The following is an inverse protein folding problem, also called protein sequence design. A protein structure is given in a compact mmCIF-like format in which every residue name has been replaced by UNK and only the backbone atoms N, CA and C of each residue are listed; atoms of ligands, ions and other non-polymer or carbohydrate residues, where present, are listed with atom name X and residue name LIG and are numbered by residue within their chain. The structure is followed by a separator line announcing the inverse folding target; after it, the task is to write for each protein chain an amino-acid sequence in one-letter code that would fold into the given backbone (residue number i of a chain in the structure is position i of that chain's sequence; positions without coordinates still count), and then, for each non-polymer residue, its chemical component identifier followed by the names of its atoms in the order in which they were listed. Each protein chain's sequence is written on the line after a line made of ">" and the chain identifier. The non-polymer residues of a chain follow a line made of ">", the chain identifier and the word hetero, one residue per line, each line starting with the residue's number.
data_IF_383531451302
#
_entry.id   IF_383531451302
#
_cell.length_a   1.000
_cell.length_b   1.000
_cell.length_c   1.000
_cell.angle_alpha   90.00
_cell.angle_beta   90.00
_cell.angle_gamma   90.00
#
_symmetry.space_group_name_H-M   'P 1'
#
loop_
_entity.id
_entity.type
_entity.pdbx_description
1 polymer ?
#
# COMPACT_ATOMS: atom_id res chain seq x y z
N UNK A 1 33.05 -82.21 -71.19
CA UNK A 1 31.26 -82.16 -70.78
C UNK A 1 31.33 -82.41 -69.05
N UNK A 2 31.56 -81.49 -68.41
CA UNK A 2 30.62 -79.92 -68.45
C UNK A 2 29.20 -80.77 -67.70
N UNK A 3 28.97 -79.84 -66.29
CA UNK A 3 28.72 -78.79 -65.40
C UNK A 3 28.48 -78.16 -64.08
N UNK A 4 29.26 -77.25 -64.26
CA UNK A 4 28.28 -77.15 -62.48
C UNK A 4 27.48 -77.24 -61.89
N UNK A 5 27.36 -78.09 -61.01
CA UNK A 5 26.62 -77.89 -59.52
C UNK A 5 27.29 -76.94 -58.72
N UNK A 6 26.69 -75.58 -58.68
CA UNK A 6 27.22 -74.71 -57.39
C UNK A 6 26.39 -73.82 -58.02
N UNK A 7 25.14 -73.30 -58.10
CA UNK A 7 24.36 -71.81 -57.54
C UNK A 7 22.92 -71.80 -57.78
N UNK A 8 22.96 -72.33 -56.23
CA UNK A 8 21.94 -72.48 -55.72
C UNK A 8 21.27 -72.29 -54.19
N UNK A 9 22.63 -71.87 -53.33
CA UNK A 9 22.48 -71.24 -51.82
C UNK A 9 22.67 -70.16 -51.46
N UNK A 10 23.18 -69.07 -52.38
CA UNK A 10 23.64 -67.58 -52.04
C UNK A 10 22.76 -66.95 -52.25
N UNK A 11 21.41 -67.33 -52.96
CA UNK A 11 20.11 -66.68 -53.12
C UNK A 11 19.00 -66.20 -52.10
N UNK A 12 19.21 -67.18 -51.10
CA UNK A 12 18.17 -67.36 -50.40
C UNK A 12 18.53 -66.82 -48.66
N UNK A 13 20.04 -66.37 -48.75
CA UNK A 13 20.73 -65.95 -47.67
C UNK A 13 20.31 -64.56 -47.56
N UNK A 14 21.17 -64.14 -48.83
CA UNK A 14 20.41 -62.26 -49.52
C UNK A 14 19.05 -61.52 -49.06
N UNK A 15 18.13 -62.72 -49.88
CA UNK A 15 16.82 -61.79 -49.31
C UNK A 15 16.12 -61.88 -48.28
N UNK A 16 16.92 -62.86 -47.08
CA UNK A 16 16.65 -62.67 -45.74
C UNK A 16 17.11 -61.54 -45.21
N UNK A 17 18.27 -61.31 -45.47
CA UNK A 17 19.18 -60.13 -44.83
C UNK A 17 18.47 -59.18 -45.62
N UNK A 18 17.81 -58.86 -46.71
CA UNK A 18 17.38 -57.16 -47.14
C UNK A 18 16.07 -57.26 -46.49
N UNK A 19 15.18 -58.46 -46.66
CA UNK A 19 13.78 -58.64 -45.48
C UNK A 19 14.20 -57.88 -44.54
N UNK A 20 15.39 -58.56 -43.44
CA UNK A 20 15.38 -58.46 -41.91
C UNK A 20 15.67 -56.92 -41.87
N UNK A 21 16.88 -56.28 -43.25
CA UNK A 21 17.39 -54.51 -43.14
C UNK A 21 16.02 -53.95 -43.88
N UNK A 22 15.39 -54.24 -44.24
CA UNK A 22 13.77 -53.69 -44.64
C UNK A 22 12.95 -53.32 -43.32
N UNK A 23 12.64 -54.36 -43.15
CA UNK A 23 11.97 -54.95 -41.31
C UNK A 23 12.57 -53.51 -40.18
N UNK A 24 13.79 -53.49 -39.61
CA UNK A 24 14.60 -52.90 -39.18
C UNK A 24 14.18 -50.88 -39.57
N UNK A 25 14.69 -51.03 -40.89
CA UNK A 25 14.53 -49.78 -41.78
C UNK A 25 13.32 -48.77 -41.23
N UNK A 26 12.07 -49.41 -41.36
CA UNK A 26 10.96 -49.55 -41.38
C UNK A 26 10.42 -49.40 -39.70
N UNK A 27 10.68 -50.53 -39.04
CA UNK A 27 10.84 -49.80 -37.86
C UNK A 27 11.36 -48.70 -37.31
N UNK A 28 12.68 -48.42 -37.61
CA UNK A 28 13.41 -47.23 -37.20
C UNK A 28 12.19 -46.25 -37.72
N UNK A 29 12.38 -45.69 -38.82
CA UNK A 29 11.44 -44.54 -39.60
C UNK A 29 10.03 -44.64 -39.07
N UNK A 30 9.66 -45.68 -38.56
CA UNK A 30 7.91 -45.18 -37.95
C UNK A 30 8.27 -44.99 -36.52
N UNK A 31 9.82 -45.51 -35.93
CA UNK A 31 9.80 -44.71 -34.25
C UNK A 31 10.83 -43.58 -34.36
N UNK A 32 11.11 -43.13 -35.48
CA UNK A 32 11.26 -41.83 -35.54
C UNK A 32 10.57 -41.22 -35.58
N UNK A 33 9.35 -41.24 -36.53
CA UNK A 33 8.32 -40.71 -36.86
C UNK A 33 7.27 -40.36 -35.57
N UNK A 34 6.99 -41.76 -34.85
CA UNK A 34 6.60 -41.57 -33.80
C UNK A 34 7.04 -40.27 -32.82
N UNK A 35 8.24 -40.87 -32.85
CA UNK A 35 9.04 -39.71 -31.65
C UNK A 35 8.46 -38.10 -32.44
N UNK A 36 8.75 -37.86 -33.38
CA UNK A 36 8.63 -36.22 -34.13
C UNK A 36 7.30 -35.97 -33.94
N UNK A 37 6.25 -37.00 -33.85
CA UNK A 37 4.67 -36.60 -33.59
C UNK A 37 4.98 -37.18 -31.80
N UNK A 38 5.04 -37.72 -31.21
CA UNK A 38 5.19 -37.46 -29.74
C UNK A 38 6.08 -36.26 -29.52
N UNK A 39 6.92 -35.51 -29.35
CA UNK A 39 7.56 -34.39 -29.47
C UNK A 39 6.79 -33.01 -29.88
N UNK A 40 6.05 -33.34 -30.88
CA UNK A 40 5.39 -32.18 -31.14
C UNK A 40 3.74 -31.92 -30.60
N UNK A 41 3.49 -33.05 -30.49
CA UNK A 41 2.27 -32.98 -29.73
C UNK A 41 2.87 -32.79 -27.81
N UNK A 42 4.08 -32.90 -27.80
CA UNK A 42 3.97 -32.68 -26.31
C UNK A 42 4.70 -30.65 -26.57
N UNK A 43 5.03 -30.61 -26.95
CA UNK A 43 5.15 -29.04 -27.63
C UNK A 43 4.05 -28.29 -27.80
N UNK A 44 3.32 -28.83 -28.71
CA UNK A 44 2.13 -28.30 -28.46
C UNK A 44 0.91 -28.38 -27.18
N UNK A 45 1.07 -29.78 -26.15
CA UNK A 45 0.67 -29.51 -25.07
C UNK A 45 1.21 -28.70 -24.15
N UNK A 46 2.46 -28.71 -24.17
CA UNK A 46 3.04 -27.58 -23.45
C UNK A 46 2.81 -25.61 -23.97
N UNK A 47 2.45 -25.54 -24.94
CA UNK A 47 1.73 -24.14 -25.52
C UNK A 47 0.59 -23.54 -25.06
N UNK A 48 -0.38 -25.37 -25.38
CA UNK A 48 -2.03 -24.91 -25.75
C UNK A 48 -2.37 -25.30 -23.73
N UNK A 49 -1.73 -25.84 -22.72
CA UNK A 49 -2.28 -25.48 -21.27
C UNK A 49 -1.65 -24.20 -20.74
N UNK A 50 -0.29 -23.39 -21.47
CA UNK A 50 0.90 -22.33 -20.33
C UNK A 50 1.18 -22.99 -19.24
N UNK A 51 1.95 -22.46 -18.96
CA UNK A 51 2.32 -22.75 -16.95
C UNK A 51 0.99 -22.91 -16.92
N UNK A 52 0.95 -23.68 -15.44
CA UNK A 52 0.03 -23.83 -15.28
C UNK A 52 0.65 -23.24 -13.81
N UNK A 53 0.46 -22.19 -13.71
CA UNK A 53 0.99 -21.69 -12.06
C UNK A 53 -0.33 -21.29 -11.58
N UNK A 54 -1.71 -21.47 -10.44
CA UNK A 54 -2.65 -21.04 -9.93
C UNK A 54 -2.63 -20.15 -9.83
N UNK A 55 -1.11 -19.81 -8.69
CA UNK A 55 -1.41 -18.79 -8.44
C UNK A 55 -1.18 -17.23 -8.85
N UNK A 56 -0.23 -17.43 -9.82
CA UNK A 56 0.06 -16.15 -10.94
C UNK A 56 -1.41 -16.15 -11.57
N UNK A 57 -1.83 -16.55 -11.99
CA UNK A 57 -3.59 -16.82 -12.93
C UNK A 57 -4.16 -16.19 -12.19
N UNK A 58 -4.55 -16.72 -10.87
CA UNK A 58 -5.33 -15.91 -9.81
C UNK A 58 -4.52 -13.94 -9.25
N UNK A 59 -3.81 -14.09 -8.83
CA UNK A 59 -2.98 -12.99 -8.83
C UNK A 59 -3.27 -11.47 -10.42
N UNK A 60 -3.36 -12.26 -11.79
CA UNK A 60 -4.11 -11.56 -12.88
C UNK A 60 -4.96 -11.23 -12.56
N UNK A 61 -6.25 -12.29 -12.22
CA UNK A 61 -7.42 -12.03 -12.19
C UNK A 61 -7.62 -11.15 -11.57
N UNK A 62 -6.74 -10.74 -10.23
CA UNK A 62 -7.19 -10.08 -8.74
C UNK A 62 -6.83 -8.59 -9.54
N UNK A 63 -5.63 -8.82 -10.00
CA UNK A 63 -5.21 -7.02 -10.83
C UNK A 63 -6.39 -6.33 -11.47
N UNK A 64 -7.12 -7.36 -13.08
CA UNK A 64 -7.57 -7.43 -13.83
C UNK A 64 -9.20 -6.75 -13.10
N UNK A 65 -9.91 -7.87 -12.40
CA UNK A 65 -10.86 -7.15 -11.87
C UNK A 65 -11.34 -5.97 -10.48
N UNK A 66 -10.17 -6.26 -9.74
CA UNK A 66 -9.62 -5.12 -9.14
C UNK A 66 -9.52 -3.55 -9.88
N UNK A 67 -9.02 -3.88 -11.16
CA UNK A 67 -9.12 -2.62 -11.78
C UNK A 67 -10.20 -2.24 -12.57
N UNK A 68 -10.84 -3.26 -12.83
CA UNK A 68 -12.55 -3.19 -13.46
C UNK A 68 -13.85 -2.78 -12.12
N UNK A 69 -13.13 -2.67 -10.91
CA UNK A 69 -14.18 -2.61 -9.87
C UNK A 69 -13.70 -1.10 -10.09
N UNK A 70 -12.29 -1.01 -9.71
CA UNK A 70 -12.57 0.67 -9.13
C UNK A 70 -12.59 1.81 -10.15
N UNK A 71 -12.62 1.13 -11.48
CA UNK A 71 -12.71 2.17 -13.07
C UNK A 71 -14.12 2.13 -13.55
N UNK A 72 -14.52 1.19 -13.23
CA UNK A 72 -16.45 0.39 -13.91
C UNK A 72 -17.37 1.03 -13.19
N UNK A 73 -17.33 1.90 -11.91
CA UNK A 73 -18.71 2.29 -10.88
C UNK A 73 -18.04 3.79 -10.39
N UNK A 74 -18.79 4.37 -10.15
CA UNK A 74 -18.37 5.41 -8.93
C UNK A 74 -18.57 5.05 -7.27
N UNK A 75 -17.98 4.24 -7.05
CA UNK A 75 -17.97 3.21 -6.01
C UNK A 75 -19.64 3.56 -5.07
N UNK A 76 -19.53 2.36 -3.56
CA UNK A 76 -20.51 2.64 -2.84
C UNK A 76 -20.08 2.34 -1.18
N UNK A 77 -20.65 3.63 -0.57
CA UNK A 77 -20.27 3.05 0.92
C UNK A 77 -21.26 2.97 1.76
N UNK A 78 -21.51 2.11 2.66
CA UNK A 78 -22.49 1.73 3.59
C UNK A 78 -21.73 1.52 5.36
N UNK A 79 -22.44 2.92 6.06
CA UNK A 79 -21.84 2.98 7.17
C UNK A 79 -22.42 2.22 7.83
N UNK A 80 -21.76 1.66 9.33
CA UNK A 80 -22.21 0.78 10.24
C UNK A 80 -22.95 1.89 11.38
N UNK A 81 -23.86 1.28 12.34
CA UNK A 81 -24.42 1.87 13.06
C UNK A 81 -23.81 1.60 14.72
N UNK A 82 -24.21 2.11 15.38
CA UNK A 82 -23.51 1.62 17.08
C UNK A 82 -23.78 0.47 17.67
N UNK A 83 -24.45 -0.81 16.84
CA UNK A 83 -24.03 -1.94 17.16
C UNK A 83 -23.74 -2.70 16.23
N UNK A 84 -22.55 -1.99 15.22
CA UNK A 84 -21.63 -2.48 13.90
C UNK A 84 -22.89 -3.30 13.15
N UNK A 85 -24.03 -2.79 12.76
CA UNK A 85 -24.84 -3.36 11.67
C UNK A 85 -24.63 -2.75 10.63
N UNK A 86 -25.12 -3.13 9.05
CA UNK A 86 -24.93 -2.26 7.75
C UNK A 86 -26.08 -0.99 8.60
N UNK A 87 -25.92 -0.09 7.96
CA UNK A 87 -26.96 0.28 7.83
C UNK A 87 -27.70 1.17 6.35
N UNK A 88 -27.99 0.29 5.59
CA UNK A 88 -28.54 0.46 4.60
C UNK A 88 -28.99 2.19 3.74
N UNK A 89 -29.74 2.78 4.84
CA UNK A 89 -30.65 3.69 4.73
C UNK A 89 -29.90 5.33 4.98
N UNK A 90 -28.71 4.88 5.02
CA UNK A 90 -27.87 6.18 4.72
C UNK A 90 -26.46 5.66 4.01
N UNK A 91 -26.51 4.26 2.99
CA UNK A 91 -25.68 4.47 2.09
C UNK A 91 -25.72 5.49 0.76
N UNK A 92 -24.28 5.44 0.03
CA UNK A 92 -24.12 6.60 -1.02
C UNK A 92 -22.94 6.20 -1.85
N UNK A 93 -23.28 6.88 -3.20
CA UNK A 93 -22.23 7.36 -3.82
C UNK A 93 -20.82 7.90 -3.65
N UNK A 94 -21.44 9.02 -2.66
CA UNK A 94 -20.83 9.86 -2.70
C UNK A 94 -19.66 10.11 -1.14
N UNK A 95 -19.18 8.53 -1.39
CA UNK A 95 -18.04 8.41 -0.24
C UNK A 95 -16.79 9.18 -0.11
N UNK A 96 -16.42 9.88 -1.31
CA UNK A 96 -15.21 10.70 -1.23
C UNK A 96 -15.71 11.98 -0.65
N UNK A 97 -16.92 12.13 -0.30
CA UNK A 97 -16.83 13.27 0.87
C UNK A 97 -16.93 13.24 2.26
N UNK A 98 -16.77 12.23 2.56
CA UNK A 98 -16.01 11.35 3.98
C UNK A 98 -14.90 11.43 4.26
N UNK A 99 -14.45 11.90 5.12
CA UNK A 99 -12.94 11.73 5.71
C UNK A 99 -12.75 10.03 6.21
N UNK A 100 -11.31 10.23 6.31
CA UNK A 100 -11.23 8.60 6.57
C UNK A 100 -11.74 8.40 8.31
N UNK A 101 -11.63 9.19 8.82
CA UNK A 101 -12.39 8.42 10.49
C UNK A 101 -14.10 8.32 10.36
N UNK A 102 -15.29 8.68 9.28
CA UNK A 102 -15.84 8.16 9.34
C UNK A 102 -15.93 6.81 7.91
N UNK A 103 -15.23 6.97 6.93
CA UNK A 103 -14.91 5.66 6.27
C UNK A 103 -14.66 4.42 6.80
N UNK A 104 -13.80 4.44 7.84
CA UNK A 104 -13.48 3.21 8.45
C UNK A 104 -14.30 2.68 9.41
N UNK A 105 -15.52 3.28 9.91
CA UNK A 105 -16.24 2.83 10.31
C UNK A 105 -17.86 2.13 9.16
N UNK A 106 -17.36 1.95 8.53
CA UNK A 106 -18.36 1.05 7.19
C UNK A 106 -17.81 0.18 6.09
N UNK A 107 -18.39 -0.17 5.36
CA UNK A 107 -18.18 -1.28 4.34
C UNK A 107 -18.01 -0.49 2.88
N UNK A 108 -16.55 0.01 2.45
CA UNK A 108 -16.64 0.50 1.37
C UNK A 108 -16.32 0.15 -0.05
N UNK A 109 -16.74 0.01 -0.85
CA UNK A 109 -16.48 -0.03 -2.41
C UNK A 109 -15.74 0.96 -3.21
N UNK A 110 -14.57 1.01 -3.25
CA UNK A 110 -13.89 2.39 -4.02
C UNK A 110 -14.35 1.95 -5.43
N UNK A 111 -14.35 3.61 -6.00
CA UNK A 111 -14.72 3.57 -7.34
C UNK A 111 -14.80 5.06 -8.06
N UNK A 112 -13.85 5.55 -9.04
CA UNK A 112 -13.38 6.33 -9.51
C UNK A 112 -14.09 7.06 -10.75
N UNK A 113 -15.19 6.20 -11.24
CA UNK A 113 -15.53 6.96 -12.32
C UNK A 113 -17.18 7.52 -12.23
N UNK A 114 -17.20 8.19 -13.43
CA UNK A 114 -18.19 9.53 -12.98
C UNK A 114 -19.70 8.77 -13.74
N UNK A 115 -20.75 9.13 -14.30
CA UNK A 115 -21.78 8.99 -14.54
C UNK A 115 -21.64 8.77 -16.30
N UNK A 116 -20.64 8.95 -16.68
CA UNK A 116 -20.02 8.46 -18.17
C UNK A 116 -19.22 7.62 -18.51
N UNK A 117 -18.75 7.03 -17.24
CA UNK A 117 -17.34 6.05 -17.60
C UNK A 117 -16.02 7.33 -17.57
N UNK A 118 -16.07 8.20 -17.53
CA UNK A 118 -14.82 8.93 -17.70
C UNK A 118 -14.36 9.02 -15.98
N UNK A 119 -13.12 8.88 -15.49
CA UNK A 119 -12.51 9.48 -14.18
C UNK A 119 -13.08 10.84 -13.40
N UNK A 120 -13.40 10.76 -12.00
CA UNK A 120 -14.03 11.96 -11.72
C UNK A 120 -13.01 12.18 -10.47
N UNK A 121 -12.80 13.68 -11.01
CA UNK A 121 -11.51 14.11 -9.89
C UNK A 121 -12.15 14.29 -8.78
N UNK A 122 -13.05 14.23 -7.92
CA UNK A 122 -13.54 14.74 -6.51
C UNK A 122 -13.64 13.47 -5.96
N UNK A 123 -13.50 12.00 -6.37
CA UNK A 123 -13.07 10.66 -6.23
C UNK A 123 -11.70 10.12 -6.17
N UNK A 124 -10.74 10.62 -7.20
CA UNK A 124 -9.42 10.64 -7.28
C UNK A 124 -9.02 11.18 -6.12
N UNK A 125 -9.37 12.39 -5.63
CA UNK A 125 -9.03 13.28 -4.65
C UNK A 125 -9.00 12.05 -3.90
N UNK A 126 -10.86 12.54 -3.16
CA UNK A 126 -10.86 11.10 -2.27
C UNK A 126 -10.60 10.00 -1.79
N UNK A 127 -9.14 9.06 -2.24
CA UNK A 127 -8.44 7.99 -2.42
C UNK A 127 -7.63 8.31 -0.77
N UNK A 128 -7.28 10.02 -0.87
CA UNK A 128 -6.65 9.89 -0.01
C UNK A 128 -7.42 9.61 1.68
N UNK A 129 -8.52 9.46 1.90
CA UNK A 129 -9.26 8.81 2.98
C UNK A 129 -9.69 7.38 2.94
N UNK A 130 -9.36 6.63 2.34
CA UNK A 130 -9.56 6.01 2.37
C UNK A 130 -8.25 5.00 2.70
N UNK A 131 -8.27 3.74 3.77
CA UNK A 131 -6.72 3.19 4.14
C UNK A 131 -6.58 1.75 3.17
N UNK A 132 -5.70 1.88 2.84
CA UNK A 132 -5.21 -0.02 2.03
C UNK A 132 -5.86 -0.78 2.41
N UNK A 133 -6.10 -1.47 3.65
CA UNK A 133 -7.10 -2.53 3.98
C UNK A 133 -8.55 -2.17 3.58
N UNK A 134 -9.40 -1.17 3.20
CA UNK A 134 -10.40 -0.64 3.02
C UNK A 134 -10.59 -0.90 1.84
N UNK A 135 -9.61 -0.41 0.94
CA UNK A 135 -9.06 -0.33 -0.74
C UNK A 135 -9.43 -1.62 -1.19
N UNK A 136 -8.32 -2.67 -0.37
CA UNK A 136 -8.17 -3.80 -0.75
C UNK A 136 -9.43 -4.79 -0.69
N UNK A 137 -9.88 -4.52 1.16
CA UNK A 137 -11.53 -5.44 0.66
C UNK A 137 -12.39 -4.74 -0.16
N UNK A 138 -12.82 -3.94 -0.06
CA UNK A 138 -13.50 -3.07 -1.12
C UNK A 138 -13.52 -3.66 -2.56
N UNK A 139 -12.54 -3.49 -3.19
CA UNK A 139 -11.78 -4.20 -4.44
C UNK A 139 -12.11 -6.13 -4.55
N UNK A 140 -12.57 -6.71 -3.69
CA UNK A 140 -12.43 -7.85 -3.35
C UNK A 140 -11.61 -8.83 -3.30
N UNK A 141 -10.23 -8.03 -2.92
CA UNK A 141 -9.57 -8.69 -2.81
C UNK A 141 -8.95 -9.25 -1.50
N UNK A 142 -8.63 -10.38 -1.87
CA UNK A 142 -8.06 -11.44 -0.38
C UNK A 142 -7.16 -11.06 0.74
N UNK A 143 -7.22 -10.69 1.68
CA UNK A 143 -6.48 -10.14 3.19
C UNK A 143 -5.05 -9.96 3.34
N UNK A 144 -4.52 -11.09 2.57
CA UNK A 144 -2.79 -10.93 2.55
C UNK A 144 -2.34 -10.13 1.42
N UNK A 145 -3.34 -9.89 0.39
CA UNK A 145 -2.99 -9.02 -1.35
C UNK A 145 -2.70 -7.70 -0.72
N UNK A 146 -1.50 -7.53 -0.88
CA UNK A 146 -0.88 -5.67 -0.58
C UNK A 146 -1.12 -5.22 -2.29
N UNK A 147 -1.07 -3.97 -2.25
CA UNK A 147 -1.23 -3.29 -3.73
C UNK A 147 -0.68 -2.13 -4.13
N UNK A 148 -0.25 -1.63 -4.81
CA UNK A 148 0.09 -0.41 -5.43
C UNK A 148 -0.74 0.18 -6.39
N UNK A 149 -1.06 1.46 -5.85
CA UNK A 149 -2.02 2.08 -7.21
C UNK A 149 -1.16 3.23 -7.50
N UNK A 150 -1.48 3.40 -9.10
CA UNK A 150 -0.83 5.01 -9.56
C UNK A 150 -1.52 5.40 -10.28
N UNK A 151 -1.86 6.73 -10.50
CA UNK A 151 -2.75 7.34 -11.16
C UNK A 151 -1.64 8.59 -11.90
N UNK A 152 -1.37 8.36 -13.41
CA UNK A 152 -1.04 9.45 -13.55
C UNK A 152 -1.38 9.58 -15.25
N UNK A 153 -1.17 11.33 -15.02
CA UNK A 153 -1.47 11.96 -16.31
C UNK A 153 -0.63 11.55 -17.64
N UNK A 154 -1.02 10.84 -18.56
CA UNK A 154 -0.03 10.62 -19.87
C UNK A 154 -0.28 11.67 -21.31
N UNK A 155 -1.65 12.21 -20.83
CA UNK A 155 -1.74 13.48 -21.88
C UNK A 155 -2.94 14.69 -21.59
N UNK A 156 -1.74 15.96 -21.84
CA UNK A 156 -3.09 17.02 -21.36
C UNK A 156 -2.46 17.83 -22.30
N UNK A 157 -3.63 19.25 -22.39
CA UNK A 157 -3.40 19.75 -23.00
C UNK A 157 -2.65 20.92 -22.87
N UNK A 158 -1.99 20.95 -21.47
CA UNK A 158 -0.72 21.21 -20.37
C UNK A 158 0.16 21.00 -20.21
N UNK A 159 1.21 20.54 -21.19
CA UNK A 159 2.69 20.11 -21.35
C UNK A 159 3.26 19.88 -19.54
N UNK A 160 2.83 20.55 -18.74
CA UNK A 160 3.13 20.71 -17.27
C UNK A 160 2.35 19.97 -16.31
N UNK A 161 1.43 19.18 -17.07
CA UNK A 161 0.45 18.29 -16.36
C UNK A 161 1.11 16.81 -16.77
N UNK A 162 1.80 16.46 -18.09
CA UNK A 162 2.11 15.39 -18.92
C UNK A 162 3.28 14.77 -17.08
N UNK A 163 3.02 13.59 -17.00
CA UNK A 163 3.71 12.48 -15.96
C UNK A 163 3.31 12.96 -13.68
N UNK A 164 2.14 14.31 -13.87
CA UNK A 164 1.87 14.36 -12.72
C UNK A 164 0.92 13.15 -12.48
N UNK A 165 1.72 12.76 -11.22
CA UNK A 165 0.92 11.54 -10.66
C UNK A 165 -0.18 12.61 -9.63
N UNK A 166 -1.27 11.95 -9.64
CA UNK A 166 -2.27 12.35 -9.53
C UNK A 166 -2.65 11.33 -7.94
N UNK A 167 -2.45 9.93 -7.68
CA UNK A 167 -2.28 9.58 -6.94
C UNK A 167 -1.30 8.27 -6.65
N UNK A 168 -0.21 8.24 -6.24
CA UNK A 168 -0.02 6.98 -5.88
C UNK A 168 1.01 7.13 -4.90
N UNK A 169 0.16 5.42 -4.16
CA UNK A 169 0.42 4.84 -2.52
C UNK A 169 0.19 3.24 -2.82
N UNK A 170 1.02 2.56 -1.61
CA UNK A 170 0.55 1.38 -0.96
C UNK A 170 1.95 0.67 -1.24
N UNK A 171 1.63 -0.53 -0.66
CA UNK A 171 3.12 -1.40 -0.29
C UNK A 171 4.05 -1.79 -1.13
N UNK A 172 5.45 -1.74 -0.58
CA UNK A 172 6.31 -1.88 -1.31
C UNK A 172 6.45 -3.47 -1.65
N UNK A 173 6.86 -3.86 -3.00
CA UNK A 173 7.19 -4.94 -3.74
C UNK A 173 8.11 -5.93 -3.35
N UNK A 174 9.09 -4.57 -2.54
CA UNK A 174 10.26 -5.56 -2.53
C UNK A 174 10.41 -6.80 -1.43
N UNK A 175 9.14 -7.52 -1.07
CA UNK A 175 9.48 -8.60 -0.13
C UNK A 175 8.15 -9.74 -0.95
N UNK A 176 8.08 -9.27 -2.35
CA UNK A 176 7.18 -10.44 -2.93
C UNK A 176 7.43 -11.01 -4.15
N UNK A 177 7.17 -12.49 -3.74
CA UNK A 177 7.10 -13.12 -5.00
C UNK A 177 6.46 -13.45 -6.25
N UNK A 178 4.89 -13.14 -6.11
CA UNK A 178 4.38 -12.84 -7.03
C UNK A 178 3.67 -11.61 -6.91
N UNK A 179 3.22 -11.03 -8.73
CA UNK A 179 3.16 -9.75 -8.43
C UNK A 179 2.11 -9.49 -9.69
N UNK A 180 1.02 -8.78 -10.26
CA UNK A 180 0.38 -8.36 -11.37
C UNK A 180 -0.23 -6.80 -11.16
N UNK A 181 -0.13 -6.47 -12.59
CA UNK A 181 -0.21 -5.26 -12.83
C UNK A 181 -1.43 -5.33 -13.91
N UNK A 182 -2.58 -4.37 -14.08
CA UNK A 182 -3.35 -4.09 -14.89
C UNK A 182 -3.53 -2.60 -15.16
N UNK A 183 -3.56 -1.86 -16.08
CA UNK A 183 -3.75 -0.78 -16.85
C UNK A 183 -4.50 -0.39 -17.12
N UNK A 184 -5.29 0.73 -17.45
CA UNK A 184 -6.43 1.38 -17.71
C UNK A 184 -6.06 2.78 -18.24
N UNK A 185 -6.65 3.23 -19.65
CA UNK A 185 -6.27 5.03 -19.91
C UNK A 185 -7.95 4.79 -20.22
N UNK A 186 -7.80 6.71 -18.88
CA UNK A 186 -9.59 6.67 -18.92
C UNK A 186 -9.42 8.61 -18.98
N UNK A 187 -10.52 8.99 -19.63
CA UNK A 187 -10.49 10.57 -19.67
C UNK A 187 -10.73 10.91 -18.43
N UNK A 188 -10.04 12.58 -17.96
CA UNK A 188 -10.35 13.33 -16.62
C UNK A 188 -10.48 14.85 -17.26
N UNK A 189 -11.62 15.12 -17.90
CA UNK A 189 -11.72 16.19 -18.16
C UNK A 189 -11.12 16.48 -19.41
N UNK A 190 -9.91 17.27 -19.94
CA UNK A 190 -9.28 16.82 -21.07
C UNK A 190 -7.98 16.51 -21.47
N UNK A 191 -7.96 15.77 -20.00
CA UNK A 191 -6.52 14.65 -19.82
C UNK A 191 -7.13 13.53 -19.95
N UNK A 192 -5.86 12.84 -20.48
CA UNK A 192 -5.93 10.98 -20.37
C UNK A 192 -5.03 10.79 -19.28
N UNK A 193 -5.75 10.03 -18.42
CA UNK A 193 -4.80 9.20 -17.19
C UNK A 193 -4.74 7.94 -17.19
N UNK A 194 -3.42 7.49 -16.68
CA UNK A 194 -3.28 5.51 -17.13
C UNK A 194 -3.39 5.43 -15.45
N UNK A 195 -4.25 4.82 -14.79
CA UNK A 195 -4.91 3.64 -13.68
C UNK A 195 -3.98 2.78 -13.94
N UNK A 196 -3.05 2.66 -12.77
CA UNK A 196 -2.27 1.24 -12.65
C UNK A 196 -2.88 0.80 -11.14
N UNK A 197 -3.02 -0.44 -11.22
CA UNK A 197 -3.20 -1.28 -10.24
C UNK A 197 -2.15 -2.74 -10.29
N UNK A 198 -1.28 -2.54 -9.32
CA UNK A 198 -0.29 -3.62 -9.10
C UNK A 198 -1.18 -4.42 -7.76
N UNK A 199 -1.20 -5.92 -7.78
CA UNK A 199 -1.28 -6.67 -6.69
C UNK A 199 -0.43 -7.34 -6.18
N UNK A 200 -0.02 -8.06 -5.37
CA UNK A 200 1.10 -8.98 -5.22
C UNK A 200 1.14 -9.27 -3.76
N UNK A 201 2.00 -10.46 -3.34
CA UNK A 201 2.21 -10.99 -1.67
C UNK A 201 3.20 -10.51 -0.48
N UNK A 202 3.73 -9.41 -1.42
CA UNK A 202 4.84 -9.15 -0.56
C UNK A 202 4.45 -8.56 1.34
N UNK A 203 3.29 -8.41 1.41
CA UNK A 203 2.58 -8.11 2.69
C UNK A 203 2.85 -6.40 3.00
N UNK A 204 2.14 -6.36 4.01
CA UNK A 204 2.01 -4.59 4.16
C UNK A 204 3.13 -4.27 5.17
N UNK A 205 3.89 -3.04 4.91
CA UNK A 205 4.34 -2.52 5.51
C UNK A 205 3.77 -1.70 6.48
N UNK A 206 3.91 -1.05 7.94
CA UNK A 206 3.33 -0.10 8.53
C UNK A 206 3.23 1.05 8.11
N UNK A 207 2.39 2.12 8.45
CA UNK A 207 2.23 3.14 7.76
C UNK A 207 3.59 4.58 7.62
N UNK A 208 3.87 5.05 7.16
CA UNK A 208 5.26 5.99 7.63
C UNK A 208 5.01 7.42 8.56
N UNK A 209 4.06 7.26 8.96
CA UNK A 209 3.33 8.37 9.91
C UNK A 209 4.77 8.84 10.24
N UNK A 210 4.60 10.12 10.51
CA UNK A 210 5.93 10.93 11.17
C UNK A 210 6.03 12.22 12.18
N UNK A 211 6.45 12.58 12.74
CA UNK A 211 6.20 13.49 13.82
C UNK A 211 6.82 15.00 13.49
N UNK A 212 6.42 15.27 12.52
CA UNK A 212 6.42 16.89 11.69
C UNK A 212 7.26 18.20 12.72
N UNK A 213 6.27 18.44 14.05
CA UNK A 213 6.48 19.51 14.65
C UNK A 213 6.75 19.27 15.89
N UNK A 214 7.04 19.97 16.94
CA UNK A 214 6.78 19.82 18.63
C UNK A 214 7.36 20.70 19.22
N UNK A 215 6.52 21.11 20.50
CA UNK A 215 6.74 22.15 21.13
C UNK A 215 6.95 21.43 22.81
N UNK A 216 8.15 21.17 23.63
CA UNK A 216 8.11 21.33 24.23
C UNK A 216 7.78 22.33 25.58
N UNK A 217 8.00 23.06 25.65
CA UNK A 217 8.18 24.58 26.54
C UNK A 217 7.63 25.76 26.06
N UNK A 218 6.00 25.36 26.22
CA UNK A 218 5.27 26.71 26.07
C UNK A 218 4.95 27.87 27.20
N UNK A 219 5.35 29.11 27.26
CA UNK A 219 5.30 30.03 28.16
C UNK A 219 3.88 30.25 28.40
N UNK A 220 2.58 30.11 27.69
CA UNK A 220 1.40 30.01 27.62
C UNK A 220 0.98 29.13 26.64
N UNK A 221 0.29 28.19 27.61
CA UNK A 221 -0.03 27.12 26.58
C UNK A 221 -0.46 25.63 27.00
N UNK A 222 0.02 24.74 26.31
CA UNK A 222 0.26 23.32 26.67
C UNK A 222 1.04 23.02 25.76
N UNK A 223 2.01 21.80 26.04
CA UNK A 223 2.80 20.93 25.01
C UNK A 223 1.93 20.31 24.17
N UNK A 224 2.68 19.93 23.09
CA UNK A 224 1.85 19.20 21.56
C UNK A 224 2.85 18.94 20.74
N UNK A 225 2.40 17.85 20.27
CA UNK A 225 3.33 16.76 18.80
C UNK A 225 2.17 17.10 17.53
N UNK A 226 2.77 17.28 16.75
CA UNK A 226 2.23 17.20 15.37
C UNK A 226 2.84 15.66 15.00
N UNK A 227 1.42 15.12 13.74
CA UNK A 227 2.40 14.21 13.29
C UNK A 227 1.74 13.97 12.26
N UNK A 228 2.38 13.95 11.36
CA UNK A 228 1.93 13.85 9.76
C UNK A 228 1.78 12.33 9.16
N UNK A 229 0.61 12.03 8.19
CA UNK A 229 0.68 10.89 7.50
C UNK A 229 1.31 11.35 5.97
N UNK A 230 2.62 11.25 5.64
CA UNK A 230 3.20 11.39 4.35
C UNK A 230 2.44 10.29 3.17
N UNK A 231 1.93 9.24 3.42
CA UNK A 231 1.47 8.34 2.48
C UNK A 231 0.22 8.82 1.65
N UNK A 232 -0.04 8.11 0.57
CA UNK A 232 -1.19 8.53 0.12
C UNK A 232 -2.46 8.01 0.35
N UNK A 233 -2.78 7.00 1.47
CA UNK A 233 -3.81 6.30 1.44
C UNK A 233 -3.79 6.62 2.89
N UNK A 234 -5.03 6.73 3.64
CA UNK A 234 -5.25 7.19 4.93
C UNK A 234 -4.79 5.91 5.88
N UNK A 235 -4.53 6.33 7.07
CA UNK A 235 -3.52 4.85 8.17
C UNK A 235 -5.16 5.58 8.98
N UNK A 236 -5.29 3.88 9.37
CA UNK A 236 -5.79 3.08 11.09
C UNK A 236 -5.30 4.14 12.39
N UNK A 237 -5.59 4.51 12.88
CA UNK A 237 -5.05 5.16 14.46
C UNK A 237 -4.68 4.28 15.29
N UNK A 238 -5.55 3.19 15.33
CA UNK A 238 -5.71 1.96 16.21
C UNK A 238 -4.41 1.35 16.37
N UNK A 239 -3.64 1.38 17.38
CA UNK A 239 -2.27 0.69 18.24
C UNK A 239 -1.12 1.47 18.17
N UNK A 240 -1.62 3.27 17.36
CA UNK A 240 -0.45 4.19 17.44
C UNK A 240 -0.37 4.15 18.87
N UNK A 241 0.84 4.77 19.62
CA UNK A 241 0.90 5.31 20.84
C UNK A 241 2.27 6.19 20.79
N UNK A 242 1.83 7.53 21.22
CA UNK A 242 3.05 8.66 22.35
C UNK A 242 3.39 8.05 23.23
N UNK A 243 5.16 8.11 23.36
CA UNK A 243 5.60 7.35 24.45
C UNK A 243 6.76 8.55 24.78
N UNK A 244 6.36 8.99 26.24
CA UNK A 244 7.84 10.00 26.82
C UNK A 244 8.44 8.94 27.17
N UNK A 245 10.55 9.67 26.63
CA UNK A 245 11.52 8.37 26.62
C UNK A 245 12.04 9.14 27.60
N UNK A 246 11.53 9.13 29.25
CA UNK A 246 12.23 9.25 30.10
C UNK A 246 12.66 8.42 30.96
N UNK A 247 13.21 8.27 32.18
CA UNK A 247 13.52 7.34 33.64
C UNK A 247 12.45 6.80 33.85
N UNK A 248 11.10 7.66 33.88
CA UNK A 248 9.76 7.29 34.17
C UNK A 248 8.66 7.72 33.22
N UNK A 249 9.39 7.43 31.94
CA UNK A 249 8.77 7.27 30.50
C UNK A 249 7.13 6.39 30.17
N UNK A 250 6.20 7.70 30.30
CA UNK A 250 4.77 7.39 30.28
C UNK A 250 4.46 6.91 29.14
N UNK A 251 3.56 6.24 28.82
CA UNK A 251 3.12 5.85 27.28
C UNK A 251 1.57 5.64 27.29
N UNK A 252 0.87 6.20 26.09
CA UNK A 252 -0.40 6.60 25.76
C UNK A 252 -1.18 6.23 24.36
N UNK A 253 -1.68 5.05 24.21
CA UNK A 253 -2.39 5.14 22.83
C UNK A 253 -2.68 6.97 22.38
N UNK A 254 -2.79 7.00 21.26
CA UNK A 254 -3.08 8.21 20.62
C UNK A 254 -4.72 8.02 20.56
N UNK A 255 -5.52 7.14 20.11
CA UNK A 255 -6.78 7.09 19.67
C UNK A 255 -7.31 6.31 19.16
N UNK A 256 -8.63 6.30 18.63
CA UNK A 256 -9.03 5.92 17.53
C UNK A 256 -9.63 7.07 16.77
N UNK A 257 -9.63 6.50 15.23
CA UNK A 257 -10.09 7.36 13.97
C UNK A 257 -8.99 6.36 12.76
N UNK A 258 -9.19 7.53 11.92
CA UNK A 258 -8.13 7.24 10.50
C UNK A 258 -7.92 8.85 10.45
N UNK A 259 -5.96 8.95 10.09
CA UNK A 259 -5.67 9.97 9.64
C UNK A 259 -5.50 9.86 8.08
N UNK A 260 -6.14 10.91 7.09
CA UNK A 260 -6.14 10.77 5.90
C UNK A 260 -4.28 10.80 5.20
N UNK A 261 -4.46 10.57 3.87
CA UNK A 261 -3.08 10.88 3.40
C UNK A 261 -2.68 12.11 3.15
N UNK A 262 -1.80 12.57 3.53
CA UNK A 262 -1.13 13.79 2.97
C UNK A 262 -1.43 14.71 4.32
N UNK A 263 -2.84 14.47 5.51
CA UNK A 263 -3.04 14.91 6.64
C UNK A 263 -2.43 15.30 8.13
N UNK A 264 -2.69 16.01 8.79
CA UNK A 264 -1.62 15.55 10.01
C UNK A 264 -2.84 15.32 11.20
N UNK A 265 -1.99 15.14 12.69
CA UNK A 265 -2.88 15.15 13.27
C UNK A 265 -2.16 15.57 14.77
N UNK A 266 -2.79 16.54 15.54
CA UNK A 266 -2.83 17.29 16.45
C UNK A 266 -2.28 16.29 17.98
N UNK A 267 -1.14 16.07 18.62
CA UNK A 267 -1.47 15.32 20.15
C UNK A 267 -1.30 16.70 20.82
N UNK A 268 -1.97 17.13 21.75
CA UNK A 268 -1.84 18.56 22.47
C UNK A 268 -2.15 17.64 24.44
N UNK A 269 -1.81 18.75 25.09
CA UNK A 269 -1.63 18.46 26.62
C UNK A 269 -3.11 18.91 26.90
N UNK A 270 -3.34 19.81 26.47
CA UNK A 270 -4.92 20.82 26.61
C UNK A 270 -5.83 21.16 25.17
N UNK A 271 -5.91 20.37 24.33
CA UNK A 271 -6.99 20.35 22.70
C UNK A 271 -7.75 21.94 23.13
N UNK A 272 -8.43 21.66 24.06
CA UNK A 272 -9.11 23.20 23.74
C UNK A 272 -8.65 24.30 24.41
N UNK A 273 -6.79 24.73 24.65
CA UNK A 273 -6.52 25.98 24.70
C UNK A 273 -4.90 25.79 23.42
N UNK A 274 -5.21 24.52 22.91
CA UNK A 274 -4.34 24.63 21.43
C UNK A 274 -4.68 25.17 20.55
N UNK A 275 -4.16 26.19 19.74
CA UNK A 275 -3.93 26.76 18.34
C UNK A 275 -4.32 25.18 17.25
N UNK A 276 -5.40 25.07 16.50
CA UNK A 276 -5.69 24.19 15.55
C UNK A 276 -5.33 25.12 13.99
N UNK A 277 -4.43 25.01 13.28
CA UNK A 277 -4.56 25.84 12.05
C UNK A 277 -4.94 24.45 10.86
N UNK A 278 -4.91 23.12 11.00
CA UNK A 278 -5.79 22.14 9.81
C UNK A 278 -5.84 21.10 10.39
N UNK A 279 -5.51 20.52 11.45
CA UNK A 279 -5.09 18.73 11.84
C UNK A 279 -6.90 18.55 11.35
N UNK A 280 -6.61 17.18 11.13
CA UNK A 280 -7.38 16.32 11.34
C UNK A 280 -8.53 15.88 12.19
N UNK A 281 -7.24 15.17 12.69
CA UNK A 281 -7.13 15.32 14.16
C UNK A 281 -6.97 15.44 15.14
N UNK A 282 -7.19 15.72 16.24
CA UNK A 282 -6.74 15.98 17.57
C UNK A 282 -7.13 15.36 18.90
N UNK A 283 -5.59 14.66 19.38
CA UNK A 283 -6.06 14.19 20.70
C UNK A 283 -5.24 14.92 21.70
N UNK A 284 -5.95 14.91 23.06
CA UNK A 284 -5.78 15.26 24.33
C UNK A 284 -5.06 13.78 25.01
N UNK A 285 -3.42 14.37 24.86
CA UNK A 285 -2.33 13.54 26.23
C UNK A 285 -2.08 14.03 27.00
N UNK A 286 -2.71 14.87 27.83
CA UNK A 286 -2.47 15.59 28.89
C UNK A 286 -3.41 14.80 30.21
N UNK A 287 -4.13 14.07 30.04
CA UNK A 287 -5.12 13.06 31.02
C UNK A 287 -4.23 12.03 31.32
N UNK A 288 -3.37 11.62 30.23
CA UNK A 288 -2.36 10.78 30.40
C UNK A 288 -1.08 10.79 30.38
N UNK A 289 -0.42 11.87 31.04
CA UNK A 289 1.09 12.41 31.43
C UNK A 289 2.20 12.63 30.47
N UNK A 290 1.73 12.03 29.00
CA UNK A 290 2.60 11.90 28.23
C UNK A 290 3.00 13.48 28.12
N UNK A 291 2.09 14.37 27.50
CA UNK A 291 2.37 16.26 27.69
C UNK A 291 1.17 16.87 28.90
N UNK A 292 2.28 17.61 28.51
CA UNK A 292 1.59 18.68 29.92
C UNK A 292 1.25 19.35 29.56
N UNK A 293 0.01 19.62 31.03
CA UNK A 293 -1.23 20.76 30.88
C UNK A 293 -0.83 22.20 31.43
N UNK A 294 -0.37 23.39 30.65
CA UNK A 294 -0.12 24.46 31.37
C UNK A 294 1.26 24.52 32.38
N UNK A 295 0.72 25.10 33.35
CA UNK A 295 2.22 24.92 34.55
C UNK A 295 2.42 23.52 35.09
N UNK A 296 1.96 22.24 34.16
CA UNK A 296 2.52 21.19 34.87
C UNK A 296 3.32 20.37 33.30
N UNK A 297 4.75 20.47 33.29
CA UNK A 297 5.37 20.09 32.07
C UNK A 297 5.39 18.53 32.18
N UNK A 298 4.90 18.15 30.83
CA UNK A 298 4.56 16.64 30.86
C UNK A 298 6.07 16.28 29.94
N UNK A 299 6.96 17.32 28.89
CA UNK A 299 8.05 17.02 28.49
C UNK A 299 8.93 18.11 29.14
N UNK A 300 10.17 17.32 29.31
CA UNK A 300 11.63 17.70 30.01
C UNK A 300 12.27 18.76 29.08
N UNK A 301 12.07 20.42 29.02
CA UNK A 301 13.35 20.98 28.23
C UNK A 301 14.25 20.86 28.13
N UNK A 302 15.13 20.54 29.34
CA UNK A 302 16.96 20.47 29.65
C UNK A 302 17.50 18.73 28.29
N UNK A 303 16.31 17.77 28.55
CA UNK A 303 16.53 16.52 27.94
C UNK A 303 15.24 15.60 28.20
N UNK A 304 14.88 14.71 26.81
CA UNK A 304 13.91 14.05 27.10
C UNK A 304 13.96 13.33 25.81
N UNK A 305 12.87 12.91 25.75
CA UNK A 305 12.48 11.89 24.55
C UNK A 305 11.00 11.81 23.62
N UNK A 306 10.52 12.05 22.80
CA UNK A 306 9.16 11.44 22.31
C UNK A 306 9.90 9.98 21.35
N UNK A 307 8.63 9.10 21.77
CA UNK A 307 8.28 8.07 20.92
C UNK A 307 7.40 7.58 20.33
N UNK A 308 7.10 7.65 18.64
CA UNK A 308 6.29 7.27 18.31
C UNK A 308 6.37 5.89 17.70
N UNK A 309 5.38 4.78 18.41
CA UNK A 309 5.53 3.52 18.30
C UNK A 309 4.17 3.33 17.84
N UNK A 310 3.97 1.60 17.70
CA UNK A 310 2.67 1.05 17.00
C UNK A 310 3.05 -0.43 17.71
N UNK A 311 1.73 -0.60 17.84
CA UNK A 311 1.35 -2.37 18.53
C UNK A 311 0.38 -2.77 17.38
N UNK A 312 0.89 -4.11 17.02
CA UNK A 312 -0.13 -4.54 15.91
C UNK A 312 -1.17 -5.02 16.92
N UNK A 313 -2.01 -4.82 15.94
CA UNK A 313 -3.52 -5.51 16.63
C UNK A 313 -3.89 -6.91 17.18
N UNK A 314 -4.01 -6.76 18.15
CA UNK A 314 -4.05 -8.41 18.58
C UNK A 314 -2.65 -9.06 19.66
N UNK A 315 -1.54 -7.96 19.56
CA UNK A 315 -0.62 -8.22 20.10
C UNK A 315 -0.05 -7.79 20.86
N UNK A 316 1.09 -8.02 21.43
CA UNK A 316 1.91 -7.34 22.65
C UNK A 316 3.11 -6.89 22.00
N UNK A 317 3.21 -7.19 20.71
CA UNK A 317 5.19 -6.53 20.22
C UNK A 317 4.50 -5.04 19.66
N UNK A 318 5.13 -4.59 20.31
CA UNK A 318 5.15 -2.89 20.20
C UNK A 318 6.75 -2.56 19.12
N UNK A 319 6.25 -1.83 18.09
CA UNK A 319 7.58 -1.21 17.42
C UNK A 319 7.89 0.07 17.53
N UNK A 320 8.90 0.87 17.63
CA UNK A 320 9.55 1.87 17.50
C UNK A 320 9.33 2.41 15.90
N UNK A 321 8.49 3.40 15.84
CA UNK A 321 8.43 3.96 14.20
C UNK A 321 9.68 5.46 14.32
N UNK A 322 9.73 6.18 15.03
CA UNK A 322 10.65 7.31 15.34
C UNK A 322 10.80 7.54 17.16
N UNK A 323 11.93 8.40 17.04
CA UNK A 323 12.58 8.69 18.34
C UNK A 323 13.29 9.87 18.09
N UNK A 324 12.45 10.96 18.71
CA UNK A 324 13.30 12.27 18.58
C UNK A 324 13.97 12.26 20.31
N UNK A 325 14.97 12.57 20.47
CA UNK A 325 15.83 12.67 21.74
C UNK A 325 16.22 13.76 21.23
N UNK A 326 16.41 14.69 22.56
CA UNK A 326 17.45 15.63 23.09
C UNK A 326 17.57 15.81 24.02
N UNK A 327 19.20 16.88 24.44
CA UNK A 327 19.74 16.89 25.66
C UNK A 327 20.22 18.11 25.76
N UNK A 328 21.05 18.68 26.86
CA UNK A 328 21.06 19.92 27.10
C UNK A 328 21.77 20.74 25.78
N UNK A 329 22.60 20.29 25.02
CA UNK A 329 22.89 20.90 23.32
C UNK A 329 21.78 21.65 22.73
N UNK A 330 20.95 21.25 22.89
CA UNK A 330 19.24 22.03 21.81
C UNK A 330 19.37 23.08 22.60
N UNK A 331 19.22 23.69 23.64
CA UNK A 331 18.99 24.81 24.22
C UNK A 331 17.59 24.85 23.62
N UNK A 332 16.37 24.23 24.36
CA UNK A 332 15.24 24.26 24.30
C UNK A 332 14.71 25.47 25.02
N UNK A 333 14.59 26.91 24.61
CA UNK A 333 13.95 27.53 25.08
C UNK A 333 12.59 27.78 25.19
N UNK A 334 11.82 28.94 26.20
CA UNK A 334 10.36 29.25 25.97
C UNK A 334 10.14 29.62 24.45
N UNK A 335 8.70 28.76 24.36
CA UNK A 335 7.86 29.50 22.84
C UNK A 335 8.32 28.66 22.11
N UNK A 336 9.50 28.30 22.04
CA UNK A 336 9.85 27.50 21.02
C UNK A 336 9.68 26.10 20.35
N UNK A 337 8.68 25.83 18.73
CA UNK A 337 8.69 25.17 18.25
C UNK A 337 9.65 24.69 17.56
N UNK A 338 9.43 22.82 17.13
CA UNK A 338 11.23 22.29 16.22
C UNK A 338 10.33 22.02 15.62
N UNK A 339 10.43 22.60 14.28
CA UNK A 339 10.10 21.77 12.82
C UNK A 339 11.09 21.03 11.81
N UNK A 340 10.83 19.54 11.62
CA UNK A 340 11.53 18.73 10.98
C UNK A 340 11.82 19.28 9.94
N UNK A 341 13.12 19.28 9.35
CA UNK A 341 13.86 19.77 7.77
C UNK A 341 14.40 18.10 7.48
N UNK A 342 14.18 16.84 7.35
CA UNK A 342 14.47 15.58 7.09
C UNK A 342 15.90 14.94 8.07
N UNK A 343 16.01 14.15 7.66
CA UNK A 343 17.59 13.36 8.39
C UNK A 343 16.87 13.04 9.81
N UNK A 344 17.94 12.77 10.15
CA UNK A 344 18.26 11.86 11.26
C UNK A 344 16.96 12.61 12.49
N UNK A 345 16.22 12.07 13.27
CA UNK A 345 15.39 12.72 14.55
C UNK A 345 16.08 13.29 15.45
N UNK A 346 17.51 12.62 15.79
CA UNK A 346 17.72 12.94 17.02
C UNK A 346 18.95 14.00 17.15
N UNK A 347 19.22 14.47 15.78
CA UNK A 347 19.85 15.63 15.54
C UNK A 347 19.27 17.05 15.28
N UNK A 348 20.10 17.95 16.12
CA UNK A 348 19.77 18.91 16.35
C UNK A 348 19.31 20.20 14.92
N UNK A 349 20.61 19.36 14.56
CA UNK A 349 20.67 20.40 13.09
C UNK A 349 19.62 20.16 11.72
N UNK A 350 18.87 18.86 12.33
CA UNK A 350 17.63 18.43 11.40
C UNK A 350 16.47 19.28 11.77
N UNK A 351 16.59 20.15 12.49
CA UNK A 351 15.13 20.97 13.62
C UNK A 351 15.51 22.20 13.12
N UNK A 352 14.28 22.79 12.57
CA UNK A 352 14.41 24.17 12.36
C UNK A 352 13.52 24.46 13.29
N UNK A 353 13.78 26.04 14.06
CA UNK A 353 13.48 26.42 15.20
C UNK A 353 12.72 27.81 14.96
N UNK A 354 11.25 27.75 15.70
CA UNK A 354 10.51 29.07 15.07
C UNK A 354 9.59 29.35 16.52
N UNK A 355 9.40 30.54 16.69
CA UNK A 355 8.62 30.81 17.91
C UNK A 355 7.12 30.80 17.80
N UNK A 356 6.25 30.71 18.58
CA UNK A 356 4.95 30.00 18.62
C UNK A 356 4.41 28.39 18.01
N UNK A 357 5.06 28.21 16.78
CA UNK A 357 4.76 27.42 16.09
C UNK A 357 4.04 26.97 15.13
N UNK A 358 3.40 26.28 14.90
CA UNK A 358 2.80 26.09 13.46
C UNK A 358 1.57 24.95 13.34
N UNK A 359 0.99 24.33 14.85
CA UNK A 359 0.30 23.54 15.01
C UNK A 359 -0.89 23.03 14.40
N UNK A 360 -0.69 22.10 13.53
CA UNK A 360 -1.84 21.57 12.58
C UNK A 360 -1.58 22.57 11.21
N UNK A 361 -0.63 22.91 10.67
CA UNK A 361 -0.45 23.85 9.40
C UNK A 361 -0.74 22.94 8.27
N UNK A 362 0.71 21.49 8.66
CA UNK A 362 1.46 20.97 7.71
C UNK A 362 0.33 20.46 6.52
#
# INVERSE_FOLDING_TARGET
>A
MGTNVHSRRDSRTSMQDEEGLTAVIEFLSAFVLFLIVLTAFLSLAGLQMGSNLPQTDRIDEYSIQGLQILTGESGWFVPHDEFDVRDLANSTRDWHTFNASVLITGDLRPGLAGASGELDQVRVNGLNNITEDQFVRGLGLPDWASVNLTLTVVESSNSSRVGTQLFQDGANRRAGDFSATSSRLLLLGDEIVQVTLEVHDAGRTSSHLRVTEFMADPASGTEWVEVENPDGFAVNMSGWSLRRDSDNGVSSLIGDGALGGGDVMLCSGRPSLQPNLGADLVFDLGATGVLGRGAIDGLEFSQDGIKLTWTMPGSLYTVTVQHIQWDPSWDIDEDESYTWAGGDWSQAANWTVTIDGTPGSH
#
